data_IF_265501413323
#
_entry.id   IF_265501413323
#
_cell.length_a   1.000
_cell.length_b   1.000
_cell.length_c   1.000
_cell.angle_alpha   90.00
_cell.angle_beta   90.00
_cell.angle_gamma   90.00
#
_symmetry.space_group_name_H-M   'P 1'
#
loop_
_entity.id
_entity.type
_entity.pdbx_description
1 polymer ?
#
# COMPACT_ATOMS: atom_id res chain seq x y z
N UNK A 1 -17.74 -17.87 1.98
CA UNK A 1 -16.68 -17.18 2.90
C UNK A 1 -17.03 -15.96 4.51
N UNK A 2 -16.35 -16.36 5.47
CA UNK A 2 -17.16 -16.09 5.79
C UNK A 2 -16.89 -14.28 6.32
N UNK A 3 -17.94 -14.35 7.95
CA UNK A 3 -18.01 -12.31 7.86
C UNK A 3 -16.24 -11.95 8.33
N UNK A 4 -15.76 -13.08 9.23
CA UNK A 4 -14.95 -13.05 9.92
C UNK A 4 -13.54 -12.12 8.85
N UNK A 5 -13.50 -13.25 7.39
CA UNK A 5 -12.44 -12.51 6.78
C UNK A 5 -12.73 -11.02 6.03
N UNK A 6 -14.05 -11.06 6.18
CA UNK A 6 -14.67 -9.48 5.57
C UNK A 6 -14.56 -8.63 6.30
N UNK A 7 -14.76 -8.89 7.81
CA UNK A 7 -14.55 -7.72 8.91
C UNK A 7 -12.85 -7.63 8.83
N UNK A 8 -12.40 -8.69 8.95
CA UNK A 8 -10.67 -8.13 8.97
C UNK A 8 -9.73 -7.47 7.91
N UNK A 9 -10.39 -8.23 6.85
CA UNK A 9 -9.92 -7.21 5.77
C UNK A 9 -10.22 -5.55 5.64
N UNK A 10 -11.84 -5.36 5.84
CA UNK A 10 -11.92 -4.35 5.73
C UNK A 10 -11.28 -3.18 6.68
N UNK A 11 -10.78 -3.98 8.25
CA UNK A 11 -10.22 -3.18 9.38
C UNK A 11 -8.69 -3.04 8.65
N UNK A 12 -8.38 -3.87 8.28
CA UNK A 12 -6.63 -3.72 7.80
C UNK A 12 -6.40 -2.89 6.46
N UNK A 13 -7.52 -2.78 5.47
CA UNK A 13 -7.47 -2.15 4.49
C UNK A 13 -7.52 -1.02 4.94
N UNK A 14 -8.39 -0.20 5.90
CA UNK A 14 -8.74 0.85 6.31
C UNK A 14 -7.31 1.18 7.05
N UNK A 15 -6.88 0.67 7.88
CA UNK A 15 -5.70 0.68 8.73
C UNK A 15 -4.35 1.05 7.52
N UNK A 16 -4.29 0.34 6.74
CA UNK A 16 -2.85 0.82 5.81
C UNK A 16 -3.44 2.01 4.90
N UNK A 17 -4.86 1.89 4.40
CA UNK A 17 -4.81 3.60 4.01
C UNK A 17 -4.75 4.75 5.13
N UNK A 18 -5.26 4.66 6.13
CA UNK A 18 -4.74 5.81 7.40
C UNK A 18 -3.43 5.63 7.22
N UNK A 19 -2.78 4.39 7.52
CA UNK A 19 -1.03 4.95 7.93
C UNK A 19 -0.45 5.63 6.37
N UNK A 20 -0.94 5.59 5.17
CA UNK A 20 -0.30 5.88 4.01
C UNK A 20 -0.46 7.31 4.28
N UNK A 21 -2.06 7.24 4.43
CA UNK A 21 -2.21 8.84 4.90
C UNK A 21 -1.80 9.89 5.10
N UNK A 22 -1.13 9.45 7.02
CA UNK A 22 -0.31 10.04 7.92
C UNK A 22 0.92 10.20 7.27
N UNK A 23 1.86 8.67 6.61
CA UNK A 23 2.71 8.92 5.57
C UNK A 23 2.83 10.44 4.78
N UNK A 24 2.01 10.33 3.86
CA UNK A 24 1.71 11.36 3.05
C UNK A 24 1.57 12.80 3.48
N UNK A 25 1.53 12.86 4.30
CA UNK A 25 1.37 14.19 5.27
C UNK A 25 2.10 14.77 5.73
N UNK A 26 3.24 13.94 7.31
CA UNK A 26 3.97 13.80 7.74
C UNK A 26 5.46 14.10 6.99
N UNK A 27 5.43 13.26 5.94
CA UNK A 27 7.02 13.20 5.10
C UNK A 27 6.57 13.77 4.05
N UNK A 28 5.18 14.32 3.49
CA UNK A 28 5.11 15.63 2.36
C UNK A 28 5.69 14.84 1.24
N UNK A 29 4.56 13.44 0.56
CA UNK A 29 5.01 12.64 -0.15
C UNK A 29 3.79 12.27 -0.68
N UNK A 30 3.80 11.86 -2.03
CA UNK A 30 3.10 11.34 -2.61
C UNK A 30 3.02 9.61 -2.75
N UNK A 31 1.86 9.42 -2.60
CA UNK A 31 1.24 7.63 -2.24
C UNK A 31 0.21 7.15 -2.84
N UNK A 32 0.27 5.95 -3.77
CA UNK A 32 -0.97 5.63 -4.47
C UNK A 32 -1.05 4.10 -4.03
N UNK A 33 -1.90 3.73 -3.28
CA UNK A 33 -2.04 2.17 -2.79
C UNK A 33 -3.13 1.45 -3.97
N UNK A 34 -3.00 -0.24 -4.21
CA UNK A 34 -4.41 -0.35 -5.24
C UNK A 34 -4.10 -1.84 -4.37
N UNK A 35 -5.21 -2.26 -3.96
CA UNK A 35 -4.88 -4.21 -3.49
C UNK A 35 -6.30 -4.66 -4.32
N UNK A 36 -6.34 -5.50 -4.43
CA UNK A 36 -6.97 -6.32 -5.16
C UNK A 36 -7.50 -7.52 -4.81
N UNK A 37 -8.33 -7.74 -3.82
CA UNK A 37 -9.11 -8.66 -2.58
C UNK A 37 -8.53 -10.15 -3.81
N UNK A 38 -9.05 -10.88 -2.79
CA UNK A 38 -9.37 -12.62 -2.95
C UNK A 38 -9.97 -12.73 -4.40
N UNK A 39 -11.20 -12.15 -4.35
CA UNK A 39 -12.10 -12.06 -5.30
C UNK A 39 -12.09 -10.81 -6.36
N UNK A 40 -10.69 -10.45 -6.85
CA UNK A 40 -10.71 -9.84 -7.69
C UNK A 40 -11.15 -7.97 -7.63
N UNK A 41 -11.84 -7.94 -6.76
CA UNK A 41 -12.18 -6.69 -6.11
C UNK A 41 -11.29 -5.61 -5.99
N UNK A 42 -11.23 -4.16 -6.83
CA UNK A 42 -10.47 -3.13 -6.65
C UNK A 42 -10.50 -2.01 -5.70
N UNK A 43 -9.46 -2.00 -5.01
CA UNK A 43 -9.70 -1.06 -3.68
C UNK A 43 -8.76 -0.59 -3.92
N UNK A 44 -8.53 1.25 -3.98
CA UNK A 44 -7.89 2.44 -4.14
C UNK A 44 -7.85 3.20 -3.30
N UNK A 45 -6.81 4.10 -2.92
CA UNK A 45 -6.14 5.30 -2.52
C UNK A 45 -4.95 5.69 -2.70
N UNK A 46 -5.19 7.46 -3.05
CA UNK A 46 -4.64 7.83 -3.89
C UNK A 46 -4.06 9.08 -2.80
N UNK A 47 -2.93 9.86 -2.51
CA UNK A 47 -2.57 11.52 -1.64
C UNK A 47 -3.26 12.36 -2.13
N UNK A 48 -2.87 12.16 -3.33
CA UNK A 48 -3.52 13.22 -4.75
C UNK A 48 -4.48 12.55 -5.61
N UNK A 49 -3.85 12.09 -6.69
CA UNK A 49 -4.51 11.87 -7.91
C UNK A 49 -4.02 10.86 -8.47
N UNK A 50 -5.14 9.59 -8.28
CA UNK A 50 -4.32 8.32 -8.66
C UNK A 50 -3.88 8.15 -10.09
N UNK A 51 -4.53 9.24 -11.18
CA UNK A 51 -4.11 8.96 -12.55
C UNK A 51 -2.68 9.49 -12.33
N UNK A 52 -2.31 10.58 -11.91
CA UNK A 52 -1.07 11.50 -12.15
C UNK A 52 0.11 10.97 -11.04
N UNK A 53 -0.84 9.86 -9.94
CA UNK A 53 0.37 9.40 -9.50
C UNK A 53 1.20 8.32 -10.15
N UNK A 54 -0.09 7.15 -11.04
CA UNK A 54 0.29 6.42 -11.41
C UNK A 54 1.20 6.58 -12.97
N UNK A 55 0.93 8.08 -14.17
CA UNK A 55 1.66 8.36 -14.61
C UNK A 55 2.82 9.10 -14.75
N UNK A 56 3.04 9.27 -13.24
CA UNK A 56 4.99 9.27 -12.49
C UNK A 56 5.80 7.97 -12.16
N UNK A 57 4.81 6.78 -12.33
CA UNK A 57 5.13 5.49 -11.79
C UNK A 57 5.32 5.08 -12.94
N UNK A 58 4.97 5.26 -14.19
CA UNK A 58 4.80 4.84 -15.19
C UNK A 58 6.45 5.10 -15.93
N UNK A 59 6.33 6.81 -16.08
CA UNK A 59 7.51 7.17 -16.52
C UNK A 59 8.71 7.59 -15.72
N UNK A 60 9.05 6.64 -14.53
CA UNK A 60 9.96 6.73 -13.98
C UNK A 60 10.82 5.20 -14.06
N UNK A 61 12.07 5.69 -14.46
CA UNK A 61 13.04 4.65 -15.46
C UNK A 61 14.75 4.29 -14.43
N UNK A 62 14.17 5.04 -13.48
CA UNK A 62 15.71 5.28 -12.81
C UNK A 62 16.00 3.96 -11.19
N UNK A 63 16.83 3.34 -11.21
CA UNK A 63 17.02 2.52 -9.63
C UNK A 63 16.13 3.44 -8.56
N UNK A 64 15.44 2.06 -7.80
CA UNK A 64 14.57 2.62 -7.20
C UNK A 64 14.39 1.65 -6.01
N UNK A 65 14.25 1.33 -4.75
CA UNK A 65 13.72 0.83 -3.79
C UNK A 65 12.66 0.05 -4.37
N UNK A 66 12.74 -1.21 -4.29
CA UNK A 66 11.35 -2.06 -4.62
C UNK A 66 11.15 -3.52 -4.07
N UNK A 67 9.86 -3.41 -3.28
CA UNK A 67 9.59 -4.77 -1.93
C UNK A 67 8.83 -5.86 -2.10
N UNK A 68 8.97 -6.92 -2.06
CA UNK A 68 7.97 -7.96 -1.89
C UNK A 68 7.65 -8.13 -0.25
N UNK A 69 6.67 -8.94 -0.23
CA UNK A 69 6.68 -9.40 0.68
C UNK A 69 7.31 -10.50 1.51
N UNK A 70 8.32 -11.20 0.61
CA UNK A 70 9.59 -11.74 1.29
C UNK A 70 10.88 -10.89 1.85
N UNK A 71 10.69 -9.82 1.33
CA UNK A 71 11.78 -8.74 1.83
C UNK A 71 11.56 -8.37 3.26
N UNK A 72 9.95 -7.98 3.05
CA UNK A 72 9.40 -7.49 4.42
C UNK A 72 9.77 -8.65 5.49
N UNK A 73 9.20 -9.53 5.44
CA UNK A 73 9.56 -10.90 6.23
C UNK A 73 10.73 -10.95 6.67
N UNK A 74 11.64 -10.92 6.01
CA UNK A 74 13.61 -10.82 6.20
C UNK A 74 14.11 -9.98 6.95
N UNK A 75 13.41 -8.20 6.47
CA UNK A 75 13.72 -7.48 7.32
C UNK A 75 13.34 -7.18 8.84
N UNK A 76 11.91 -8.17 8.88
CA UNK A 76 10.87 -8.18 10.52
C UNK A 76 11.75 -9.12 10.97
N UNK A 77 12.11 -10.22 10.54
CA UNK A 77 12.73 -11.43 11.15
C UNK A 77 14.35 -10.75 11.66
N UNK A 78 15.21 -9.86 11.10
CA UNK A 78 16.49 -9.27 11.20
C UNK A 78 16.30 -8.12 12.17
N UNK A 79 15.19 -7.10 12.42
CA UNK A 79 15.00 -6.43 13.09
C UNK A 79 14.65 -6.51 14.24
N UNK A 80 15.55 -6.21 15.24
CA UNK A 80 14.63 -6.39 17.12
C UNK A 80 13.88 -5.41 17.07
N UNK A 81 12.69 -5.41 16.68
CA UNK A 81 11.50 -4.27 16.98
C UNK A 81 11.21 -4.58 18.28
#
# INVERSE_FOLDING_TARGET
MSCFFQVTFNKRKFGVMKKAYELSVLCDCEIALIIFSSSNKLYQYASTDMDKVLLKYTEYNEPHESLTNKNIIDVSYLSPA
#
